data_IF_016868049127
#
_entry.id   IF_016868049127
#
_cell.length_a   1.000
_cell.length_b   1.000
_cell.length_c   1.000
_cell.angle_alpha   90.00
_cell.angle_beta   90.00
_cell.angle_gamma   90.00
#
_symmetry.space_group_name_H-M   'P 1'
#
loop_
_entity.id
_entity.type
_entity.pdbx_description
1 polymer ?
#
# COMPACT_ATOMS: atom_id res chain seq x y z
N UNK A 1 -23.43 18.34 -6.55
CA UNK A 1 -22.51 18.35 -7.94
C UNK A 1 -21.47 16.69 -8.17
N UNK A 2 -20.65 17.45 -7.05
CA UNK A 2 -19.29 16.45 -7.29
C UNK A 2 -19.64 14.91 -6.80
N UNK A 3 -20.52 14.92 -5.90
CA UNK A 3 -21.21 13.32 -5.96
C UNK A 3 -21.73 12.84 -6.99
N UNK A 4 -21.88 13.68 -8.48
CA UNK A 4 -22.95 13.03 -9.25
C UNK A 4 -22.38 12.83 -10.29
N UNK A 5 -20.92 13.50 -10.07
CA UNK A 5 -19.63 13.94 -10.93
C UNK A 5 -19.15 12.12 -10.79
N UNK A 6 -19.16 11.91 -9.71
CA UNK A 6 -18.15 10.62 -9.02
C UNK A 6 -19.34 9.56 -9.05
N UNK A 7 -20.42 9.95 -9.43
CA UNK A 7 -21.53 8.39 -9.68
C UNK A 7 -21.74 8.40 -11.19
N UNK A 8 -21.58 9.35 -11.83
CA UNK A 8 -21.11 9.09 -13.87
C UNK A 8 -19.64 8.71 -13.97
N UNK A 9 -18.53 8.79 -13.13
CA UNK A 9 -17.49 8.61 -13.48
C UNK A 9 -16.88 7.31 -12.95
N UNK A 10 -17.71 6.87 -11.55
CA UNK A 10 -17.50 5.38 -11.25
C UNK A 10 -19.15 4.68 -11.35
N UNK A 11 -19.12 3.79 -11.54
CA UNK A 11 -20.56 2.91 -11.46
C UNK A 11 -20.28 2.55 -9.72
N UNK A 12 -21.24 2.61 -9.21
CA UNK A 12 -21.57 1.92 -7.53
C UNK A 12 -20.81 0.89 -7.52
N UNK A 13 -20.68 -0.08 -8.68
CA UNK A 13 -19.99 -1.50 -8.54
C UNK A 13 -18.15 -0.98 -8.52
N UNK A 14 -18.00 0.38 -9.73
CA UNK A 14 -16.56 0.49 -9.06
C UNK A 14 -16.26 1.23 -7.95
N UNK A 15 -17.11 1.77 -7.54
CA UNK A 15 -17.10 2.88 -6.06
C UNK A 15 -16.39 1.32 -5.17
N UNK A 16 -17.51 0.45 -4.82
CA UNK A 16 -17.81 -0.93 -3.86
C UNK A 16 -16.46 -1.52 -3.98
N UNK A 17 -15.96 -1.97 -5.61
CA UNK A 17 -14.66 -2.45 -5.90
C UNK A 17 -12.96 -1.69 -5.11
N UNK A 18 -13.52 -0.53 -5.67
CA UNK A 18 -12.48 0.13 -5.16
C UNK A 18 -12.57 0.40 -3.84
N UNK A 19 -13.39 0.30 -2.92
CA UNK A 19 -13.39 0.68 -1.23
C UNK A 19 -12.95 -0.75 -1.16
N UNK A 20 -13.41 -2.25 -1.49
CA UNK A 20 -12.85 -3.49 -0.86
C UNK A 20 -10.97 -3.15 -0.78
N UNK A 21 -10.50 -2.70 -2.07
CA UNK A 21 -9.55 -2.64 -2.67
C UNK A 21 -8.61 -1.99 -1.21
N UNK A 22 -8.87 -0.50 -1.33
CA UNK A 22 -8.29 0.13 -0.01
C UNK A 22 -8.40 -0.63 1.39
N UNK A 23 -9.69 -1.35 2.10
CA UNK A 23 -9.71 -2.41 3.12
C UNK A 23 -8.84 -3.36 2.69
N UNK A 24 -8.64 -4.28 1.62
CA UNK A 24 -7.47 -5.11 1.57
C UNK A 24 -5.92 -4.81 1.72
N UNK A 25 -5.68 -3.65 0.73
CA UNK A 25 -4.26 -2.81 1.36
C UNK A 25 -4.15 -2.97 2.69
N UNK A 26 -4.93 -1.69 3.73
CA UNK A 26 -5.26 -1.65 5.18
C UNK A 26 -4.82 -3.08 5.39
N UNK A 27 -5.52 -4.21 5.51
CA UNK A 27 -5.46 -5.43 6.45
C UNK A 27 -3.98 -6.15 5.75
N UNK A 28 -3.79 -5.91 4.62
CA UNK A 28 -2.48 -6.54 4.68
C UNK A 28 -1.35 -5.53 5.15
N UNK A 29 -1.67 -4.48 5.41
CA UNK A 29 -0.46 -3.28 6.13
C UNK A 29 -0.31 -3.27 7.11
N UNK A 30 -1.30 -3.64 7.78
CA UNK A 30 -1.83 -4.34 9.21
C UNK A 30 -0.98 -5.55 9.65
N UNK A 31 -0.68 -6.72 8.59
CA UNK A 31 -0.40 -7.73 8.86
C UNK A 31 1.06 -7.85 8.54
N UNK A 32 1.72 -6.59 8.35
CA UNK A 32 3.21 -6.73 8.00
C UNK A 32 3.80 -6.45 9.40
N UNK A 33 4.92 -6.63 9.22
CA UNK A 33 5.96 -6.03 10.51
C UNK A 33 5.94 -4.90 10.80
N UNK A 34 6.10 -4.08 12.01
CA UNK A 34 5.63 -2.58 11.74
C UNK A 34 7.23 -2.02 10.88
N UNK A 35 8.27 -2.63 10.97
CA UNK A 35 9.25 -2.01 10.22
C UNK A 35 9.11 -2.23 9.22
N UNK A 36 8.38 -2.95 8.32
CA UNK A 36 8.28 -3.18 6.80
C UNK A 36 7.10 -1.81 6.60
N UNK A 37 5.77 -1.91 7.62
CA UNK A 37 5.06 -1.13 6.94
C UNK A 37 5.17 0.42 7.11
N UNK A 38 6.53 0.38 8.24
CA UNK A 38 7.01 2.03 8.55
C UNK A 38 7.56 2.31 6.90
N UNK A 39 8.30 1.60 6.27
CA UNK A 39 9.16 1.98 5.53
C UNK A 39 8.37 2.27 3.96
N UNK A 40 6.70 1.02 3.90
CA UNK A 40 6.12 1.33 2.88
C UNK A 40 5.70 3.12 3.10
N UNK A 41 5.14 3.31 4.24
CA UNK A 41 3.98 4.39 4.65
C UNK A 41 5.12 5.79 4.26
N UNK A 42 6.63 5.48 4.47
CA UNK A 42 7.24 6.48 3.89
C UNK A 42 7.54 6.90 2.60
N UNK A 43 7.70 5.83 1.97
CA UNK A 43 7.58 5.90 0.22
C UNK A 43 7.02 6.42 -0.30
N UNK A 44 5.36 5.20 0.22
CA UNK A 44 4.30 5.39 -0.50
C UNK A 44 3.38 6.76 -0.31
N UNK A 45 3.07 6.72 1.36
CA UNK A 45 2.05 7.99 1.84
C UNK A 45 2.75 9.18 1.82
N UNK A 46 4.02 9.30 2.49
CA UNK A 46 4.44 10.62 2.61
C UNK A 46 5.47 10.82 1.61
N UNK A 47 5.66 9.70 0.01
CA UNK A 47 6.19 10.69 -1.11
C UNK A 47 7.67 10.99 -0.26
N UNK A 48 8.07 10.11 0.37
CA UNK A 48 9.89 11.08 0.48
C UNK A 48 10.73 10.17 0.02
N UNK A 49 11.53 10.96 -0.53
CA UNK A 49 13.07 10.01 -1.43
C UNK A 49 13.01 9.10 -0.69
N UNK A 50 14.44 8.00 -1.29
CA UNK A 50 15.33 7.37 -0.63
C UNK A 50 15.65 7.46 0.39
N UNK A 51 16.44 8.92 0.08
CA UNK A 51 17.74 9.39 0.79
C UNK A 51 17.26 9.76 2.29
N UNK A 52 15.97 10.47 2.09
CA UNK A 52 14.89 11.09 2.91
C UNK A 52 14.83 9.93 4.02
N UNK A 53 14.53 8.53 3.42
CA UNK A 53 13.29 7.57 4.01
C UNK A 53 14.61 6.94 4.98
N UNK A 54 15.53 6.84 4.10
CA UNK A 54 17.13 6.27 4.96
C UNK A 54 16.76 7.21 6.48
N UNK A 55 17.15 8.69 6.26
CA UNK A 55 17.48 9.53 7.23
C UNK A 55 16.46 9.01 8.37
N UNK A 56 15.56 9.09 8.03
CA UNK A 56 13.98 8.59 8.70
C UNK A 56 14.03 7.80 9.72
N UNK A 57 14.38 6.46 9.15
CA UNK A 57 14.56 4.97 9.48
C UNK A 57 16.40 4.82 10.33
N UNK A 58 17.21 5.90 9.99
CA UNK A 58 18.68 6.15 10.86
C UNK A 58 19.32 4.74 10.24
N UNK A 59 19.01 4.33 9.00
CA UNK A 59 19.97 3.36 8.25
C UNK A 59 20.72 3.82 6.90
N UNK A 60 21.65 2.99 6.00
CA UNK A 60 22.00 3.73 4.71
C UNK A 60 20.77 3.46 3.47
N UNK A 61 20.58 4.42 2.66
CA UNK A 61 19.92 4.46 1.30
C UNK A 61 19.76 3.26 1.10
N UNK A 62 21.02 2.77 1.02
CA UNK A 62 21.24 0.91 0.41
C UNK A 62 20.26 0.04 1.21
N UNK A 63 20.59 0.15 2.13
CA UNK A 63 20.09 -0.89 3.13
C UNK A 63 18.14 -0.01 3.21
N UNK A 64 18.02 0.80 3.46
CA UNK A 64 16.31 0.76 3.28
C UNK A 64 15.93 1.03 1.54
N UNK A 65 16.38 0.68 0.82
CA UNK A 65 15.93 0.36 -0.77
C UNK A 65 15.62 -0.91 -0.67
N UNK A 66 16.57 -1.53 0.15
CA UNK A 66 16.60 -3.18 0.05
C UNK A 66 15.18 -3.13 1.19
N UNK A 67 15.08 -2.99 2.35
CA UNK A 67 13.76 -3.05 3.09
C UNK A 67 12.80 -2.96 2.60
N UNK A 68 12.60 -1.65 1.79
CA UNK A 68 11.87 -1.35 1.34
C UNK A 68 10.97 -2.27 -0.28
N UNK A 69 12.40 -2.96 -0.96
CA UNK A 69 11.70 -4.07 -2.09
C UNK A 69 10.95 -5.28 -1.21
N UNK A 70 12.14 -5.90 0.32
CA UNK A 70 11.32 -6.87 0.81
C UNK A 70 9.95 -6.92 1.27
N UNK A 71 9.91 -5.72 1.66
CA UNK A 71 8.15 -5.12 2.07
C UNK A 71 7.26 -5.52 0.95
N UNK A 72 7.84 -4.28 0.38
CA UNK A 72 6.97 -4.79 -1.31
C UNK A 72 6.33 -6.24 -1.39
N UNK A 73 7.88 -6.86 -1.34
CA UNK A 73 7.36 -8.86 -1.79
C UNK A 73 6.24 -9.31 -0.64
N UNK A 74 6.52 -8.78 0.92
CA UNK A 74 5.78 -9.45 2.07
C UNK A 74 4.63 -8.88 1.45
N UNK A 75 3.99 -7.69 1.25
CA UNK A 75 2.67 -7.29 1.11
C UNK A 75 1.81 -7.67 -0.20
N UNK A 76 2.81 -7.94 -1.11
CA UNK A 76 2.63 -8.78 -2.52
C UNK A 76 1.71 -9.86 -1.79
N UNK A 77 2.72 -10.88 -1.17
CA UNK A 77 2.40 -12.08 -0.34
C UNK A 77 1.07 -12.33 0.71
N UNK A 78 0.96 -11.27 1.31
CA UNK A 78 -0.13 -10.85 1.95
C UNK A 78 -1.36 -10.50 1.15
N UNK A 79 -1.27 -9.66 -0.08
CA UNK A 79 -2.38 -9.60 -0.40
C UNK A 79 -3.00 -10.66 -1.41
N UNK A 80 -2.13 -11.58 -1.77
CA UNK A 80 -2.41 -12.93 -2.75
C UNK A 80 -2.92 -13.68 -1.58
N UNK A 81 -2.97 -13.48 -0.27
CA UNK A 81 -3.17 -14.82 0.43
C UNK A 81 -4.61 -14.19 1.03
N UNK A 82 -4.58 -13.32 0.74
CA UNK A 82 -6.30 -12.65 1.46
C UNK A 82 -7.88 -12.72 0.62
N UNK A 83 -8.39 -13.21 1.27
CA UNK A 83 -10.29 -13.58 0.47
C UNK A 83 -9.89 -12.73 -0.48
N UNK A 84 -10.66 -13.66 -1.87
CA UNK A 84 -10.64 -12.55 -3.11
C UNK A 84 -9.62 -11.44 -3.53
N UNK A 85 -8.34 -12.20 -3.17
CA UNK A 85 -7.01 -11.65 -3.59
C UNK A 85 -7.13 -10.71 -5.23
N UNK A 86 -5.56 -11.00 -5.44
CA UNK A 86 -5.27 -10.07 -7.25
C UNK A 86 -6.63 -10.66 -7.92
N UNK A 87 -6.80 -11.92 -7.75
CA UNK A 87 -7.41 -12.66 -8.79
C UNK A 87 -8.63 -12.77 -9.16
N UNK A 88 -9.42 -12.30 -7.73
CA UNK A 88 -11.02 -12.22 -7.67
C UNK A 88 -11.06 -10.44 -8.21
N UNK A 89 -10.16 -9.43 -8.82
CA UNK A 89 -10.45 -8.80 -8.75
C UNK A 89 -10.29 -8.62 -10.32
#
# INVERSE_FOLDING_TARGET
MASMLLGRLTSPSNAAIRAEQVLRVQEALNALDPLDREVIALRQFEELSRAETAQVLGITEEAGAKRYMRALRRLKAVLAALPGGPEGI
#
